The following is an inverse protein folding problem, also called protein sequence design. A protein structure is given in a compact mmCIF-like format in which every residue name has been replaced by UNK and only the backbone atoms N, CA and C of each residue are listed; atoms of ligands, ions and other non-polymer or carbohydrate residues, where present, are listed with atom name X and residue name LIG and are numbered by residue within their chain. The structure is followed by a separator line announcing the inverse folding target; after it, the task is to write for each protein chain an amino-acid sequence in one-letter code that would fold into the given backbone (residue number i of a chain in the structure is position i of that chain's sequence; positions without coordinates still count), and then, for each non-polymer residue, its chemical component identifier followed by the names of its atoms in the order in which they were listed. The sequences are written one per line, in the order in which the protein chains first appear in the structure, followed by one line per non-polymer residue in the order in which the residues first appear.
data_IF_823982247375
#
_entry.id   IF_823982247375
#
_cell.length_a   1.000
_cell.length_b   1.000
_cell.length_c   1.000
_cell.angle_alpha   90.00
_cell.angle_beta   90.00
_cell.angle_gamma   90.00
#
_symmetry.space_group_name_H-M   'P 1'
#
loop_
_entity.id
_entity.type
_entity.pdbx_description
1 polymer ?
#
# COMPACT_ATOMS: atom_id res chain seq x y z
N UNK A 1 15.64 -1.05 -7.20
CA UNK A 1 14.66 -0.47 -8.10
C UNK A 1 14.45 -1.44 -9.26
N UNK A 2 13.04 -1.28 -9.43
CA UNK A 2 12.82 -2.32 -10.35
C UNK A 2 12.47 -1.20 -11.51
N UNK A 3 12.88 -1.03 -12.73
CA UNK A 3 13.08 -0.10 -13.51
C UNK A 3 12.08 -0.69 -14.90
N UNK A 4 11.39 0.66 -15.27
CA UNK A 4 10.59 0.12 -16.11
C UNK A 4 10.45 -0.61 -17.23
N UNK A 5 9.51 -1.44 -17.49
CA UNK A 5 9.72 -2.63 -18.36
C UNK A 5 10.26 -3.68 -17.36
N UNK A 6 10.83 -3.82 -16.22
CA UNK A 6 11.48 -4.52 -15.42
C UNK A 6 10.50 -5.49 -14.58
N UNK A 7 10.91 -6.45 -14.32
CA UNK A 7 10.17 -7.66 -13.14
C UNK A 7 11.10 -7.58 -12.02
N UNK A 8 10.05 -7.34 -11.17
CA UNK A 8 11.41 -8.24 -9.91
C UNK A 8 9.55 -9.51 -8.95
N UNK A 9 10.25 -10.41 -8.89
CA UNK A 9 9.16 -11.61 -8.09
C UNK A 9 10.00 -11.98 -7.29
N UNK A 10 8.67 -11.88 -5.79
CA UNK A 10 9.59 -12.79 -4.44
C UNK A 10 10.81 -11.95 -3.41
N UNK A 11 10.60 -10.23 -3.62
CA UNK A 11 11.75 -9.53 -3.40
C UNK A 11 11.41 -9.13 -2.20
N UNK A 12 12.32 -9.29 -0.87
CA UNK A 12 12.34 -9.21 0.38
C UNK A 12 12.96 -7.82 0.63
N UNK A 13 12.66 -7.19 0.75
CA UNK A 13 12.87 -5.20 1.92
C UNK A 13 12.98 -5.47 2.55
N UNK A 14 14.10 -5.70 3.87
CA UNK A 14 14.26 -6.02 5.17
C UNK A 14 16.03 -4.78 5.18
N UNK A 15 15.01 -3.55 5.51
CA UNK A 15 15.98 -2.27 5.87
C UNK A 15 16.24 -1.61 4.70
N UNK A 16 15.84 -1.88 3.53
CA UNK A 16 16.06 -0.85 2.43
C UNK A 16 14.74 -0.32 1.81
N UNK A 17 15.24 0.39 0.41
CA UNK A 17 14.18 0.45 -0.32
C UNK A 17 14.23 0.22 -1.69
N UNK A 18 13.36 -0.42 -2.04
CA UNK A 18 12.74 -0.87 -3.48
C UNK A 18 11.89 -0.06 -4.16
N UNK A 19 12.30 0.73 -5.37
CA UNK A 19 11.52 1.56 -6.10
C UNK A 19 10.72 0.75 -7.05
N UNK A 20 9.73 0.73 -7.72
CA UNK A 20 9.05 0.07 -8.36
C UNK A 20 8.80 0.59 -9.62
N UNK A 21 9.58 1.03 -10.41
CA UNK A 21 8.99 1.70 -12.19
C UNK A 21 8.20 0.79 -12.73
N UNK A 22 8.44 -0.29 -12.71
CA UNK A 22 7.96 -1.89 -13.81
C UNK A 22 7.35 -2.34 -12.77
N UNK A 23 7.42 -3.72 -12.77
CA UNK A 23 6.53 -4.92 -12.05
C UNK A 23 7.02 -5.53 -11.07
N UNK A 24 6.46 -5.57 -9.98
CA UNK A 24 6.95 -6.35 -9.14
C UNK A 24 5.79 -7.27 -8.00
N UNK A 25 6.08 -8.52 -7.84
CA UNK A 25 5.06 -9.41 -7.49
C UNK A 25 5.82 -10.35 -6.04
N UNK A 26 5.02 -9.86 -4.97
CA UNK A 26 5.28 -11.36 -4.04
C UNK A 26 6.43 -11.06 -3.21
N UNK A 27 6.41 -9.28 -3.51
CA UNK A 27 6.99 -8.66 -2.65
C UNK A 27 6.73 -8.59 -0.88
N UNK A 28 7.88 -9.12 -0.04
CA UNK A 28 7.70 -9.19 1.71
C UNK A 28 8.93 -7.93 2.11
N UNK A 29 8.19 -7.42 2.63
CA UNK A 29 8.94 -5.64 3.35
C UNK A 29 8.83 -5.54 4.69
N UNK A 30 9.82 -5.91 5.20
CA UNK A 30 9.64 -5.90 7.02
C UNK A 30 10.41 -4.47 7.82
N UNK A 31 11.49 -4.20 7.61
CA UNK A 31 11.90 -3.12 7.94
C UNK A 31 12.35 -2.29 7.00
N UNK A 32 11.80 -1.98 6.14
CA UNK A 32 12.56 -0.95 5.17
C UNK A 32 10.81 -0.36 4.06
N UNK A 33 10.93 -0.14 3.22
CA UNK A 33 10.59 0.46 2.45
C UNK A 33 9.89 0.12 0.67
N UNK A 34 8.79 -0.02 0.32
CA UNK A 34 8.51 -0.35 -0.79
C UNK A 34 8.15 1.14 -1.35
N UNK A 35 8.43 1.40 -2.48
CA UNK A 35 7.46 2.69 -2.99
C UNK A 35 6.89 2.48 -4.64
N UNK A 36 5.90 2.22 -4.74
CA UNK A 36 5.17 2.09 -6.05
C UNK A 36 5.33 3.22 -7.00
N UNK A 37 6.39 3.48 -8.12
CA UNK A 37 6.42 5.13 -8.54
C UNK A 37 5.21 5.19 -9.68
N UNK A 38 5.28 6.31 -10.53
CA UNK A 38 4.44 6.28 -11.49
C UNK A 38 4.14 5.47 -12.75
N UNK A 39 3.53 4.11 -12.71
CA UNK A 39 3.34 3.42 -14.23
C UNK A 39 3.96 2.40 -13.42
N UNK A 40 4.18 2.16 -12.18
CA UNK A 40 4.82 0.49 -11.54
C UNK A 40 3.09 0.46 -11.15
N UNK A 41 3.99 -1.16 -11.47
CA UNK A 41 2.36 -1.92 -11.10
C UNK A 41 3.44 -3.13 -9.96
N UNK A 42 2.41 -3.14 -8.29
CA UNK A 42 2.52 -4.11 -7.35
C UNK A 42 1.33 -4.91 -7.34
N UNK A 43 1.74 -6.55 -7.08
CA UNK A 43 0.92 -7.37 -6.41
C UNK A 43 1.21 -8.00 -5.79
N UNK A 44 0.65 -8.31 -4.78
CA UNK A 44 0.90 -9.47 -3.79
C UNK A 44 1.89 -9.43 -2.63
N UNK A 45 1.79 -7.88 -2.57
CA UNK A 45 3.01 -7.53 -1.52
C UNK A 45 2.48 -7.71 -0.08
N UNK A 46 3.43 -8.15 1.02
CA UNK A 46 2.86 -8.36 2.43
C UNK A 46 4.19 -7.60 3.20
N UNK A 47 3.42 -6.69 3.88
CA UNK A 47 4.22 -5.67 4.49
C UNK A 47 3.82 -6.03 5.95
N UNK A 48 4.69 -6.56 6.29
CA UNK A 48 4.93 -6.72 8.07
C UNK A 48 5.29 -5.63 9.23
N UNK A 49 5.32 -6.03 10.31
CA UNK A 49 6.04 -5.01 11.34
C UNK A 49 7.26 -4.43 10.88
N UNK A 50 7.11 -3.20 10.71
CA UNK A 50 8.20 -2.02 10.60
C UNK A 50 7.93 -1.63 8.82
N UNK A 51 7.44 -2.29 8.12
CA UNK A 51 7.49 -2.26 7.08
C UNK A 51 6.88 -0.85 6.26
N UNK A 52 6.89 -0.64 5.22
CA UNK A 52 6.31 0.66 4.78
C UNK A 52 6.15 0.49 2.99
N UNK A 53 4.39 0.75 2.72
CA UNK A 53 4.46 0.57 1.02
C UNK A 53 4.01 1.83 0.62
N UNK A 54 4.78 2.61 -0.08
CA UNK A 54 4.03 3.97 -0.55
C UNK A 54 3.27 3.87 -2.04
N UNK A 55 2.50 4.15 -2.50
CA UNK A 55 2.05 3.93 -3.77
C UNK A 55 1.67 5.26 -3.96
N UNK A 56 3.02 5.66 -4.98
CA UNK A 56 3.06 7.02 -5.25
C UNK A 56 1.29 7.62 -6.58
N UNK A 57 1.48 8.95 -7.02
CA UNK A 57 0.49 9.47 -7.68
C UNK A 57 0.29 7.83 -9.46
N UNK A 58 -0.71 7.74 -9.83
CA UNK A 58 -0.17 6.65 -10.99
C UNK A 58 0.48 5.46 -10.81
N UNK A 59 0.41 5.38 -9.30
CA UNK A 59 0.96 3.86 -9.24
C UNK A 59 -0.23 3.08 -8.94
N UNK A 60 0.30 1.35 -9.34
CA UNK A 60 -1.13 0.50 -8.94
C UNK A 60 -0.26 -0.53 -8.55
N UNK A 61 -1.56 -0.68 -7.10
CA UNK A 61 -1.22 -1.89 -6.24
C UNK A 61 -2.45 -2.73 -5.82
N UNK A 62 -2.13 -4.31 -6.10
CA UNK A 62 -3.33 -5.09 -6.05
C UNK A 62 -3.02 -5.91 -4.92
N UNK A 63 -3.95 -6.25 -4.40
CA UNK A 63 -3.82 -7.62 -2.97
C UNK A 63 -2.96 -7.42 -2.20
N UNK A 64 -2.58 -6.27 -1.55
CA UNK A 64 -1.50 -6.40 -0.53
C UNK A 64 -1.97 -6.75 1.21
N UNK A 65 -1.15 -7.43 1.29
CA UNK A 65 -1.44 -7.82 2.60
C UNK A 65 -0.56 -7.42 3.84
N UNK A 66 -1.50 -6.68 4.74
CA UNK A 66 -0.71 -5.22 5.88
C UNK A 66 -0.74 -6.37 6.75
N UNK A 67 0.09 -6.58 7.68
CA UNK A 67 0.04 -7.28 8.68
C UNK A 67 0.38 -5.98 9.79
N UNK A 68 -0.17 -6.60 11.04
CA UNK A 68 0.35 -5.67 12.42
C UNK A 68 1.55 -5.13 12.18
N UNK A 69 1.67 -4.14 12.53
CA UNK A 69 2.71 -3.04 12.70
C UNK A 69 2.98 -2.65 11.09
N UNK A 70 2.54 -3.10 9.97
CA UNK A 70 2.77 -2.34 8.55
C UNK A 70 2.48 -1.49 8.43
N UNK A 71 2.25 -0.85 7.29
CA UNK A 71 1.40 0.36 6.90
C UNK A 71 1.89 0.81 5.43
N UNK A 72 0.65 1.28 4.98
CA UNK A 72 0.59 1.09 3.55
C UNK A 72 -0.18 2.56 3.03
N UNK A 73 0.71 3.48 2.44
CA UNK A 73 0.33 5.26 2.28
C UNK A 73 0.11 4.98 0.74
N UNK A 74 -1.22 5.25 0.64
CA UNK A 74 -1.70 5.82 -1.10
C UNK A 74 -2.19 7.09 -1.57
N UNK A 75 -1.22 7.34 -2.40
CA UNK A 75 -1.03 8.95 -2.84
C UNK A 75 -2.32 9.38 -3.13
N UNK A 76 -2.69 10.69 -3.25
CA UNK A 76 -3.86 10.79 -4.25
C UNK A 76 -3.47 10.64 -5.79
N UNK A 77 -4.50 9.45 -6.91
CA UNK A 77 -3.91 9.20 -7.71
C UNK A 77 -3.57 7.80 -8.02
N UNK A 78 -3.13 7.56 -7.21
CA UNK A 78 -2.52 5.88 -7.03
C UNK A 78 -3.93 5.31 -6.76
N UNK A 79 -3.91 3.80 -7.01
CA UNK A 79 -4.94 2.81 -7.22
C UNK A 79 -4.41 1.60 -6.26
N UNK A 80 -4.77 1.53 -4.78
CA UNK A 80 -4.36 0.30 -4.34
C UNK A 80 -5.72 -0.52 -4.25
N UNK A 81 -6.06 -1.77 -4.63
CA UNK A 81 -7.39 -2.16 -4.77
C UNK A 81 -7.16 -3.69 -4.06
N UNK A 82 -8.43 -4.36 -3.55
CA UNK A 82 -8.31 -5.58 -2.77
C UNK A 82 -6.97 -5.96 -1.72
N UNK A 83 -6.37 -4.70 -1.19
CA UNK A 83 -5.92 -4.60 0.20
C UNK A 83 -6.56 -5.61 1.60
N UNK A 84 -5.81 -6.61 2.29
CA UNK A 84 -6.22 -6.55 3.60
C UNK A 84 -5.52 -6.54 4.21
N UNK A 85 -6.06 -5.85 5.13
CA UNK A 85 -5.63 -4.95 6.37
C UNK A 85 -5.99 -5.93 7.44
N UNK A 86 -4.99 -6.49 8.34
CA UNK A 86 -4.95 -7.36 9.22
C UNK A 86 -5.22 -6.55 10.52
N UNK A 87 -5.72 -7.04 11.86
CA UNK A 87 -5.34 -6.13 13.14
C UNK A 87 -3.96 -5.50 13.25
N UNK A 88 -3.90 -4.46 13.81
CA UNK A 88 -2.66 -3.72 13.65
C UNK A 88 -1.95 -2.97 12.45
N UNK A 89 -2.46 -3.49 11.62
CA UNK A 89 -2.01 -2.57 10.08
C UNK A 89 -2.65 -1.67 10.27
N UNK A 90 -2.10 -0.86 9.33
CA UNK A 90 -2.61 0.05 9.06
C UNK A 90 -2.43 1.00 7.74
N UNK A 91 -3.68 1.68 6.99
CA UNK A 91 -3.83 1.92 5.57
C UNK A 91 -4.06 3.35 5.82
N UNK A 92 -3.54 3.81 4.95
CA UNK A 92 -3.16 5.59 4.82
C UNK A 92 -3.69 6.13 2.86
N UNK A 93 -4.89 6.49 2.67
CA UNK A 93 -5.24 6.61 1.55
C UNK A 93 -5.90 7.81 1.55
N UNK A 94 -5.15 8.76 0.31
CA UNK A 94 -5.36 10.08 0.39
C UNK A 94 -6.10 10.04 -1.44
N UNK A 95 -6.50 8.42 -1.47
CA UNK A 95 -6.95 8.26 -2.82
C UNK A 95 -8.72 8.66 -2.66
N UNK A 96 -9.18 8.08 -3.96
CA UNK A 96 -10.76 8.30 -3.47
C UNK A 96 -11.22 7.31 -2.64
N UNK A 97 -11.80 7.46 -1.17
CA UNK A 97 -12.31 6.10 -0.66
C UNK A 97 -13.05 5.15 -0.87
N UNK A 98 -14.19 5.36 -1.75
CA UNK A 98 -14.79 4.40 -2.19
C UNK A 98 -14.34 3.11 -3.07
N UNK A 99 -13.28 3.08 -3.40
CA UNK A 99 -12.73 1.68 -3.43
C UNK A 99 -12.29 0.73 -2.10
N UNK A 100 -11.86 1.87 -1.15
CA UNK A 100 -11.15 0.79 -0.17
C UNK A 100 -11.77 -0.07 0.40
N UNK A 101 -11.65 -1.11 1.13
CA UNK A 101 -12.46 -1.85 2.07
C UNK A 101 -11.42 -2.09 3.21
N UNK A 102 -11.77 -2.53 4.49
CA UNK A 102 -10.45 -2.69 5.29
C UNK A 102 -11.66 -3.56 6.03
N UNK A 103 -10.64 -4.71 6.39
CA UNK A 103 -11.40 -5.62 6.80
C UNK A 103 -11.59 -5.55 8.44
N UNK A 104 -12.41 -4.43 8.53
CA UNK A 104 -12.05 -3.91 10.40
C UNK A 104 -10.96 -3.37 11.05
N UNK A 105 -10.43 -3.19 10.33
CA UNK A 105 -9.39 -2.65 10.77
C UNK A 105 -9.71 -1.20 10.76
N UNK A 106 -8.64 -0.39 10.94
CA UNK A 106 -8.88 1.03 11.29
C UNK A 106 -9.33 1.99 9.83
N UNK A 107 -9.73 1.64 9.92
CA UNK A 107 -10.43 2.81 9.29
C UNK A 107 -10.28 3.91 9.27
N UNK A 108 -9.90 4.48 9.98
CA UNK A 108 -9.78 4.79 10.48
C UNK A 108 -9.98 5.98 10.11
N UNK A 109 -9.55 6.23 10.03
CA UNK A 109 -8.80 7.08 9.97
C UNK A 109 -9.42 7.96 9.22
N UNK A 110 -9.84 8.12 9.06
CA UNK A 110 -9.81 8.83 8.28
C UNK A 110 -11.14 9.11 8.64
N UNK A 111 -11.20 9.21 8.37
CA UNK A 111 -11.84 9.43 8.32
C UNK A 111 -12.45 10.19 8.32
N UNK A 112 -12.48 9.89 8.94
CA UNK A 112 -12.88 9.94 9.44
C UNK A 112 -13.80 11.42 9.25
N UNK A 113 -13.51 11.26 8.90
CA UNK A 113 -13.71 12.44 9.09
C UNK A 113 -14.36 12.88 8.82
N UNK A 114 -15.17 12.77 8.35
CA UNK A 114 -15.87 12.59 7.85
C UNK A 114 -16.89 12.94 8.10
N UNK A 115 -16.75 13.02 8.28
CA UNK A 115 -18.02 13.36 8.67
C UNK A 115 -18.03 13.54 8.66
N UNK A 116 -18.24 13.64 8.51
CA UNK A 116 -19.08 14.50 8.85
C UNK A 116 -20.00 14.61 9.01
N UNK A 117 -20.27 14.49 8.45
CA UNK A 117 -20.83 15.01 8.76
C UNK A 117 -21.69 14.91 8.53
N UNK A 118 -22.14 15.10 8.54
CA UNK A 118 -23.30 14.71 8.62
C UNK A 118 -24.16 15.51 8.59
N UNK A 119 -24.13 15.40 9.22
CA UNK A 119 -25.43 15.78 8.83
C UNK A 119 -25.86 15.74 9.33
N UNK A 120 -26.42 15.63 8.76
CA UNK A 120 -27.25 16.11 9.31
C UNK A 120 -27.57 16.10 9.32
#
# INVERSE_FOLDING_TARGET
MVESGGLASGTTVNGGEQDVFGTASGATVFAGSQVVESGGIVSGTTINSGGLEVVSANGFDVGALINSGGEQDVSGGALAISATINSGGTRLSRARPLTQRSAGASRLSTAAALLPVRLY
#
